data_IF_687385033292
#
_entry.id   IF_687385033292
#
_cell.length_a   1.000
_cell.length_b   1.000
_cell.length_c   1.000
_cell.angle_alpha   90.00
_cell.angle_beta   90.00
_cell.angle_gamma   90.00
#
_symmetry.space_group_name_H-M   'P 1'
#
loop_
_entity.id
_entity.type
_entity.pdbx_description
1 polymer ?
#
# COMPACT_ATOMS: atom_id res chain seq x y z
N UNK A 1 -35.92 -26.83 -9.69
CA UNK A 1 -35.48 -25.94 -9.31
C UNK A 1 -34.49 -25.49 -10.74
N UNK A 2 -34.72 -24.22 -11.49
CA UNK A 2 -34.11 -23.22 -12.53
C UNK A 2 -32.73 -23.17 -12.34
N UNK A 3 -32.10 -23.39 -12.83
CA UNK A 3 -30.31 -23.07 -12.91
C UNK A 3 -30.35 -21.39 -13.20
N UNK A 4 -29.70 -20.73 -13.41
CA UNK A 4 -29.66 -19.23 -13.37
C UNK A 4 -28.21 -19.27 -14.22
N UNK A 5 -28.34 -19.14 -15.41
CA UNK A 5 -27.36 -18.90 -16.53
C UNK A 5 -26.86 -17.33 -16.61
N UNK A 6 -25.70 -17.68 -15.71
CA UNK A 6 -25.22 -15.99 -15.53
C UNK A 6 -23.78 -16.11 -16.83
N UNK A 7 -24.46 -14.87 -17.51
CA UNK A 7 -23.48 -14.50 -19.10
C UNK A 7 -22.18 -13.65 -18.67
N UNK A 8 -21.95 -13.23 -17.42
CA UNK A 8 -20.93 -12.26 -17.07
C UNK A 8 -20.73 -12.89 -15.61
N UNK A 9 -19.77 -12.64 -15.19
CA UNK A 9 -18.85 -12.80 -14.07
C UNK A 9 -17.75 -11.79 -13.48
N UNK A 10 -18.19 -10.89 -12.76
CA UNK A 10 -17.15 -9.84 -12.28
C UNK A 10 -16.27 -10.29 -11.08
N UNK A 11 -15.20 -10.45 -11.10
CA UNK A 11 -14.54 -10.98 -10.02
C UNK A 11 -13.59 -9.57 -9.98
N UNK A 12 -13.67 -9.97 -8.12
CA UNK A 12 -12.63 -8.39 -7.51
C UNK A 12 -11.34 -9.41 -7.47
N UNK A 13 -10.16 -8.68 -7.54
CA UNK A 13 -8.71 -9.36 -7.59
C UNK A 13 -8.08 -9.14 -6.13
N UNK A 14 -8.15 -8.10 -5.54
CA UNK A 14 -7.18 -8.07 -4.16
C UNK A 14 -8.08 -8.78 -3.20
N UNK A 15 -7.72 -9.89 -2.09
CA UNK A 15 -8.66 -10.25 -1.41
C UNK A 15 -9.31 -12.02 -1.33
N UNK A 16 -9.72 -11.61 -2.90
CA UNK A 16 -10.15 -12.63 -3.81
C UNK A 16 -9.86 -13.96 -4.64
N UNK A 17 -9.06 -13.21 -5.83
CA UNK A 17 -8.48 -14.02 -6.18
C UNK A 17 -6.84 -14.63 -6.34
N UNK A 18 -6.32 -13.26 -5.53
CA UNK A 18 -4.92 -12.43 -5.09
C UNK A 18 -4.63 -12.53 -3.42
N UNK A 19 -3.47 -13.05 -3.06
CA UNK A 19 -3.11 -13.01 -1.87
C UNK A 19 -2.22 -11.56 -1.63
N UNK A 20 -3.48 -10.53 -1.65
CA UNK A 20 -2.63 -9.46 -1.74
C UNK A 20 -1.67 -8.69 -0.68
N UNK A 21 -1.99 -9.35 0.81
CA UNK A 21 -1.70 -9.06 2.20
C UNK A 21 -0.26 -9.80 2.26
N UNK A 22 -0.22 -10.80 1.71
CA UNK A 22 1.63 -11.32 1.90
C UNK A 22 2.22 -11.05 0.88
N UNK A 23 2.07 -10.08 -0.43
CA UNK A 23 2.40 -9.78 -1.49
C UNK A 23 2.78 -8.30 -0.86
N UNK A 24 1.75 -7.77 -0.51
CA UNK A 24 2.17 -6.11 -0.02
C UNK A 24 2.85 -6.33 1.49
N UNK A 25 3.02 -7.14 2.49
CA UNK A 25 4.17 -7.68 3.28
C UNK A 25 5.55 -7.60 2.85
N UNK A 26 5.38 -8.38 1.68
CA UNK A 26 6.77 -8.90 1.04
C UNK A 26 7.71 -7.39 0.23
N UNK A 27 6.80 -6.57 -0.12
CA UNK A 27 6.81 -5.28 -0.84
C UNK A 27 7.58 -4.80 0.04
N UNK A 28 6.67 -4.49 1.57
CA UNK A 28 6.88 -3.53 2.20
C UNK A 28 7.89 -3.67 3.10
N UNK A 29 8.83 -4.88 3.51
CA UNK A 29 9.95 -5.48 4.22
C UNK A 29 11.03 -4.98 2.84
N UNK A 30 10.98 -5.58 1.88
CA UNK A 30 12.09 -5.08 0.42
C UNK A 30 12.44 -3.48 0.74
N UNK A 31 10.88 -3.14 0.71
CA UNK A 31 11.52 -1.17 0.20
C UNK A 31 11.96 -0.57 1.70
N UNK A 32 11.54 -1.10 3.40
CA UNK A 32 11.76 -0.61 4.47
C UNK A 32 13.34 -1.26 4.40
N UNK A 33 14.07 -2.26 4.29
CA UNK A 33 15.80 -2.63 3.96
C UNK A 33 16.11 -1.73 2.47
N UNK A 34 15.57 -1.21 1.74
CA UNK A 34 16.54 -0.42 0.84
C UNK A 34 16.45 0.92 1.18
N UNK A 35 16.05 1.36 1.88
CA UNK A 35 15.93 2.80 2.50
C UNK A 35 16.52 2.74 4.17
N UNK A 36 16.67 1.51 4.46
CA UNK A 36 17.41 1.63 5.94
C UNK A 36 16.53 2.20 6.79
N UNK A 37 15.11 1.96 7.04
CA UNK A 37 14.68 2.42 7.60
C UNK A 37 14.37 1.87 8.88
N UNK A 38 14.83 0.40 9.24
CA UNK A 38 14.75 -0.30 10.16
C UNK A 38 15.80 0.46 11.59
N UNK A 39 16.80 0.87 10.61
CA UNK A 39 17.76 1.79 11.61
C UNK A 39 16.89 3.09 11.73
N UNK A 40 16.04 3.39 11.31
CA UNK A 40 15.46 5.12 11.37
C UNK A 40 14.18 5.33 12.49
N UNK A 41 14.41 4.00 13.02
CA UNK A 41 13.18 3.99 14.45
C UNK A 41 12.23 3.43 13.94
N UNK A 42 11.91 2.68 12.88
CA UNK A 42 10.67 1.07 12.27
C UNK A 42 11.31 -0.13 13.21
N UNK A 43 10.44 -0.39 13.76
CA UNK A 43 11.14 -2.08 14.46
C UNK A 43 11.04 -3.18 13.90
N UNK A 44 9.77 -3.05 12.98
CA UNK A 44 9.19 -4.10 12.39
C UNK A 44 8.23 -4.46 11.02
N UNK A 45 8.26 -4.85 10.36
CA UNK A 45 6.96 -4.92 9.15
C UNK A 45 6.11 -4.93 10.20
N UNK A 46 5.50 -5.13 11.29
CA UNK A 46 4.44 -5.22 11.58
C UNK A 46 4.09 -4.11 12.19
N UNK A 47 4.94 -3.30 12.96
CA UNK A 47 5.13 -1.84 13.64
C UNK A 47 4.47 -1.28 12.26
N UNK A 48 5.60 -0.87 11.19
CA UNK A 48 5.25 -0.14 9.86
C UNK A 48 3.34 -0.72 9.61
N UNK A 49 3.39 -1.82 9.04
CA UNK A 49 1.79 -1.70 8.50
C UNK A 49 0.81 -1.50 10.08
N UNK A 50 0.64 -1.60 11.26
CA UNK A 50 0.07 -0.82 11.84
C UNK A 50 -0.55 0.37 12.52
N UNK A 51 0.62 1.55 11.45
CA UNK A 51 0.51 2.85 10.97
C UNK A 51 0.10 2.80 10.04
N UNK A 52 0.61 2.58 8.76
CA UNK A 52 0.52 2.52 7.07
C UNK A 52 -0.98 2.39 7.40
N UNK A 53 -1.66 0.88 7.26
CA UNK A 53 -3.11 0.91 7.09
C UNK A 53 -3.91 1.81 7.34
N UNK A 54 -4.03 2.72 8.84
CA UNK A 54 -5.25 3.44 9.23
C UNK A 54 -4.89 4.78 8.64
N UNK A 55 -3.51 4.66 7.80
CA UNK A 55 -3.31 6.30 6.85
C UNK A 55 -3.85 5.78 5.60
N UNK A 56 -3.50 4.66 4.93
CA UNK A 56 -3.92 4.28 3.65
C UNK A 56 -5.37 4.15 3.39
N UNK A 57 -6.20 3.71 4.69
CA UNK A 57 -7.73 3.30 4.74
C UNK A 57 -7.81 4.96 4.59
N UNK A 58 -7.59 5.73 5.44
CA UNK A 58 -8.73 7.03 5.56
C UNK A 58 -8.01 7.88 4.29
N UNK A 59 -7.16 7.75 3.64
CA UNK A 59 -6.75 8.41 2.15
C UNK A 59 -7.82 8.23 1.26
N UNK A 60 -7.33 6.71 0.93
CA UNK A 60 -8.48 5.75 0.42
C UNK A 60 -9.99 6.08 0.44
N UNK A 61 -10.68 6.14 1.72
CA UNK A 61 -11.76 6.84 1.72
C UNK A 61 -11.98 8.30 1.35
N UNK A 62 -11.17 9.15 1.87
CA UNK A 62 -10.93 10.60 0.96
C UNK A 62 -11.23 10.76 -0.50
N UNK A 63 -10.41 9.86 -1.12
CA UNK A 63 -10.35 9.83 -2.58
C UNK A 63 -11.78 8.99 -3.31
N UNK A 64 -12.00 8.05 -2.76
CA UNK A 64 -13.74 7.78 -2.70
C UNK A 64 -14.81 8.85 -2.74
N UNK A 65 -14.61 9.10 -2.16
CA UNK A 65 -15.32 11.14 -1.80
C UNK A 65 -14.91 11.88 -2.98
N UNK A 66 -13.74 11.77 -3.57
CA UNK A 66 -13.87 12.95 -4.83
C UNK A 66 -12.61 14.04 -4.06
N UNK A 67 -12.31 14.08 -2.64
CA UNK A 67 -11.92 15.22 -1.88
C UNK A 67 -10.49 15.14 -1.99
N UNK A 68 -9.58 14.39 -2.84
CA UNK A 68 -8.37 14.51 -2.42
C UNK A 68 -8.24 13.63 -4.40
N UNK A 69 -7.09 14.49 -4.91
CA UNK A 69 -6.90 13.70 -6.29
C UNK A 69 -6.07 12.17 -5.93
N UNK A 70 -5.64 11.55 -6.84
CA UNK A 70 -5.20 10.53 -7.12
C UNK A 70 -3.30 10.13 -6.55
N UNK A 71 -2.61 11.28 -7.10
CA UNK A 71 -1.62 11.87 -6.97
C UNK A 71 -1.27 11.65 -5.67
N UNK A 72 -2.13 12.91 -4.49
CA UNK A 72 -1.89 13.08 -3.34
C UNK A 72 -1.87 12.06 -2.63
N UNK A 73 -3.04 10.90 -2.78
CA UNK A 73 -3.23 9.76 -2.23
C UNK A 73 -1.86 8.80 -2.04
N UNK A 74 -1.25 8.88 -3.33
CA UNK A 74 -0.42 8.20 -3.66
C UNK A 74 0.87 8.29 -2.42
N UNK A 75 1.70 9.20 -2.60
CA UNK A 75 2.54 9.68 -1.57
C UNK A 75 2.64 10.00 -0.58
N UNK A 76 1.12 10.26 -0.47
CA UNK A 76 0.71 11.30 1.29
C UNK A 76 0.51 10.28 2.59
N UNK A 77 -0.14 9.08 1.99
CA UNK A 77 0.02 7.67 3.09
C UNK A 77 1.34 7.20 3.59
N UNK A 78 2.82 7.07 2.52
CA UNK A 78 3.80 7.20 2.98
C UNK A 78 4.23 8.67 3.99
N UNK A 79 4.07 9.22 3.57
CA UNK A 79 4.54 10.34 4.14
C UNK A 79 3.85 10.73 5.67
N UNK A 80 2.67 10.42 5.65
CA UNK A 80 1.82 10.64 7.28
C UNK A 80 2.59 9.25 8.23
N UNK A 81 2.75 8.30 7.58
CA UNK A 81 3.21 6.79 8.03
C UNK A 81 4.91 7.57 8.78
N UNK A 82 5.16 8.06 8.24
CA UNK A 82 6.71 8.30 7.90
C UNK A 82 7.17 9.13 9.10
N UNK A 83 6.19 10.65 9.16
CA UNK A 83 6.00 11.05 9.93
C UNK A 83 5.31 11.00 11.55
N UNK A 84 4.56 9.52 11.83
CA UNK A 84 4.68 8.90 13.16
C UNK A 84 5.67 8.37 13.41
N UNK A 85 6.53 7.89 12.49
CA UNK A 85 7.86 7.46 12.89
C UNK A 85 9.00 8.67 13.25
N UNK A 86 8.73 10.22 13.44
CA UNK A 86 9.53 11.22 13.41
C UNK A 86 10.23 11.29 12.10
N UNK A 87 10.24 10.77 11.04
CA UNK A 87 10.78 11.21 9.60
C UNK A 87 10.49 11.55 8.70
N UNK A 88 10.49 13.15 8.92
CA UNK A 88 10.08 14.00 8.34
C UNK A 88 10.85 14.41 6.82
N UNK A 89 10.43 13.59 5.79
CA UNK A 89 11.04 13.32 4.73
C UNK A 89 10.45 13.32 3.47
N UNK A 90 9.57 14.32 2.93
CA UNK A 90 8.53 14.34 1.54
C UNK A 90 9.65 13.31 0.54
N UNK A 91 10.43 13.89 0.01
CA UNK A 91 11.30 13.37 -1.30
C UNK A 91 11.37 11.80 -0.69
N UNK A 92 11.80 10.98 0.20
CA UNK A 92 12.06 10.06 0.98
C UNK A 92 10.35 9.24 0.80
N UNK A 93 9.32 9.75 1.28
CA UNK A 93 8.17 9.34 1.11
C UNK A 93 7.93 8.79 -0.41
N UNK A 94 8.36 10.15 -1.23
CA UNK A 94 7.97 10.39 -2.94
C UNK A 94 9.22 8.93 -3.31
N UNK A 95 9.98 8.79 -2.82
CA UNK A 95 10.84 7.55 -3.45
C UNK A 95 10.43 5.99 -3.46
N UNK A 96 9.65 6.07 -2.15
CA UNK A 96 9.02 4.59 -1.18
C UNK A 96 7.85 4.83 -2.18
N UNK A 97 6.89 5.73 -2.37
CA UNK A 97 6.09 5.33 -3.68
C UNK A 97 6.03 4.49 -4.82
N UNK A 98 6.86 5.69 -5.40
CA UNK A 98 7.98 4.97 -6.82
C UNK A 98 8.19 3.35 -6.69
N UNK A 99 9.02 3.13 -5.75
CA UNK A 99 9.27 1.63 -5.60
C UNK A 99 8.27 0.68 -5.03
N UNK A 100 6.85 1.11 -4.51
CA UNK A 100 6.30 0.71 -3.80
C UNK A 100 5.33 0.15 -5.25
N UNK A 101 5.22 1.03 -6.12
CA UNK A 101 4.56 0.23 -7.59
C UNK A 101 5.24 -0.36 -8.54
N UNK A 102 6.86 -0.06 -8.30
CA UNK A 102 7.57 -0.88 -9.17
C UNK A 102 7.77 -2.68 -8.22
N UNK A 103 8.03 -2.41 -7.40
CA UNK A 103 8.13 -3.78 -6.78
C UNK A 103 6.75 -4.51 -6.55
N UNK A 104 5.74 -3.52 -6.02
CA UNK A 104 4.59 -4.63 -5.91
C UNK A 104 4.51 -5.37 -7.53
N UNK A 105 4.81 -4.39 -9.11
CA UNK A 105 4.67 -5.21 -10.23
C UNK A 105 5.67 -6.69 -10.28
N UNK A 106 6.99 -6.61 -9.80
CA UNK A 106 7.63 -7.59 -9.69
C UNK A 106 7.00 -8.89 -8.90
N UNK A 107 6.31 -8.92 -8.23
CA UNK A 107 5.50 -9.81 -7.19
C UNK A 107 4.07 -10.15 -8.26
N UNK A 108 3.86 -9.60 -9.19
CA UNK A 108 2.50 -10.10 -10.09
C UNK A 108 3.67 -10.77 -11.40
N UNK A 109 3.89 -11.93 -10.97
CA UNK A 109 4.60 -12.52 -11.85
C UNK A 109 3.19 -12.99 -13.40
N UNK A 110 2.84 -12.16 -14.07
CA UNK A 110 1.15 -12.27 -15.22
C UNK A 110 1.79 -12.00 -16.15
#
# INVERSE_FOLDING_TARGET
>A
MQRKNYTHIFFDLDHTLWDFDVNNRITFDEILKKHDLYNSGIKSIDNFLEIYDPYNKMLWDLYKKGSIEKNYLSYRRFELTLLHFGIDNTKLAKAIATDYIGTFRKGLNI
#
